data_IF_122750766905
#
_entry.id   IF_122750766905
#
_cell.length_a   1.000
_cell.length_b   1.000
_cell.length_c   1.000
_cell.angle_alpha   90.00
_cell.angle_beta   90.00
_cell.angle_gamma   90.00
#
_symmetry.space_group_name_H-M   'P 1'
#
loop_
_entity.id
_entity.type
_entity.pdbx_description
1 polymer ?
#
# COMPACT_ATOMS: atom_id res chain seq x y z
N UNK A 1 -28.40 4.02 -16.06
CA UNK A 1 -28.37 5.76 -16.62
C UNK A 1 -27.51 6.29 -17.21
N UNK A 2 -27.39 7.10 -18.38
CA UNK A 2 -26.91 7.46 -18.90
C UNK A 2 -25.38 8.32 -18.18
N UNK A 3 -25.72 8.92 -17.05
CA UNK A 3 -25.39 9.50 -16.28
C UNK A 3 -24.72 8.65 -15.34
N UNK A 4 -24.76 7.62 -14.94
CA UNK A 4 -24.33 6.16 -14.45
C UNK A 4 -23.28 5.89 -14.89
N UNK A 5 -23.69 5.58 -16.14
CA UNK A 5 -22.71 4.90 -17.50
C UNK A 5 -21.40 5.88 -17.54
N UNK A 6 -21.60 6.99 -17.63
CA UNK A 6 -20.18 7.78 -18.32
C UNK A 6 -19.46 8.00 -17.33
N UNK A 7 -19.89 8.51 -16.05
CA UNK A 7 -19.29 8.27 -14.32
C UNK A 7 -18.44 7.31 -14.71
N UNK A 8 -18.93 6.17 -14.56
CA UNK A 8 -18.35 4.85 -14.83
C UNK A 8 -16.96 4.67 -15.37
N UNK A 9 -17.57 4.90 -16.57
CA UNK A 9 -16.27 4.78 -17.59
C UNK A 9 -15.54 5.94 -17.40
N UNK A 10 -15.49 7.26 -17.37
CA UNK A 10 -14.56 7.93 -16.56
C UNK A 10 -13.54 7.37 -15.46
N UNK A 11 -14.75 7.46 -14.41
CA UNK A 11 -13.60 6.15 -13.40
C UNK A 11 -12.50 5.22 -13.85
N UNK A 12 -13.04 4.12 -14.74
CA UNK A 12 -12.39 3.45 -15.14
C UNK A 12 -11.18 3.77 -16.03
N UNK A 13 -11.39 4.92 -16.47
CA UNK A 13 -10.23 5.34 -17.48
C UNK A 13 -9.32 5.85 -16.34
N UNK A 14 -9.69 6.89 -15.56
CA UNK A 14 -8.40 6.94 -14.71
C UNK A 14 -7.74 6.14 -13.65
N UNK A 15 -8.70 4.68 -13.58
CA UNK A 15 -8.37 3.67 -12.90
C UNK A 15 -6.98 2.80 -13.30
N UNK A 16 -7.71 2.73 -14.64
CA UNK A 16 -6.91 2.30 -16.08
C UNK A 16 -5.28 2.56 -15.71
N UNK A 17 -5.59 4.22 -16.05
CA UNK A 17 -3.82 5.15 -16.18
C UNK A 17 -3.55 5.01 -14.88
N UNK A 18 -3.75 5.13 -14.10
CA UNK A 18 -3.39 4.89 -12.43
C UNK A 18 -2.54 3.66 -12.23
N UNK A 19 -3.58 2.45 -12.32
CA UNK A 19 -2.76 1.04 -12.65
C UNK A 19 -1.58 0.95 -13.42
N UNK A 20 -1.90 1.75 -14.98
CA UNK A 20 -1.00 1.57 -15.46
C UNK A 20 0.77 2.32 -15.60
N UNK A 21 0.29 3.33 -14.96
CA UNK A 21 1.66 4.34 -14.40
C UNK A 21 2.17 3.52 -13.66
N UNK A 22 1.57 2.95 -12.41
CA UNK A 22 2.14 2.50 -11.02
C UNK A 22 2.97 1.08 -11.11
N UNK A 23 2.50 0.25 -12.55
CA UNK A 23 3.29 -0.71 -13.33
C UNK A 23 4.66 -0.84 -13.90
N UNK A 24 4.80 0.70 -13.93
CA UNK A 24 5.70 1.25 -14.63
C UNK A 24 7.40 1.30 -13.18
N UNK A 25 6.30 1.27 -11.81
CA UNK A 25 7.24 1.36 -11.11
C UNK A 25 8.23 0.14 -10.57
N UNK A 26 9.11 0.27 -10.54
CA UNK A 26 10.43 -0.96 -10.08
C UNK A 26 9.51 -1.14 -8.61
N UNK A 27 9.76 -2.63 -8.28
CA UNK A 27 9.64 -3.14 -7.18
C UNK A 27 7.73 -3.43 -6.99
N UNK A 28 6.93 -2.34 -7.56
CA UNK A 28 5.72 -2.93 -7.28
C UNK A 28 5.09 -3.49 -8.28
N UNK A 29 4.03 -4.05 -7.38
CA UNK A 29 2.83 -4.85 -7.89
C UNK A 29 1.95 -4.52 -8.15
N UNK A 30 0.92 -4.12 -9.02
CA UNK A 30 -0.31 -3.46 -9.07
C UNK A 30 -1.62 -5.01 -9.74
N UNK A 31 -2.33 -4.84 -8.97
CA UNK A 31 -3.86 -5.80 -9.26
C UNK A 31 -4.71 -4.64 -9.42
N UNK A 32 -5.67 -4.68 -9.83
CA UNK A 32 -6.97 -3.88 -9.83
C UNK A 32 -8.12 -4.60 -9.11
N UNK A 33 -8.76 -4.28 -8.46
CA UNK A 33 -9.63 -5.06 -7.81
C UNK A 33 -11.21 -4.43 -7.53
N UNK A 34 -11.80 -5.17 -7.54
CA UNK A 34 -13.92 -4.63 -7.22
C UNK A 34 -14.23 -5.06 -5.95
N UNK A 35 -14.43 -3.98 -5.06
CA UNK A 35 -15.21 -4.33 -3.65
C UNK A 35 -16.67 -4.75 -4.00
N UNK A 36 -17.20 -5.28 -2.59
CA UNK A 36 -18.73 -5.90 -3.12
C UNK A 36 -19.03 -5.30 -3.34
N UNK A 37 -19.11 -4.08 -3.47
CA UNK A 37 -20.37 -3.03 -3.97
C UNK A 37 -20.01 -2.29 -5.02
N UNK A 38 -19.25 -2.88 -6.18
CA UNK A 38 -18.87 -2.62 -6.95
C UNK A 38 -18.00 -2.05 -7.09
N UNK A 39 -17.28 -1.26 -6.59
CA UNK A 39 -16.33 -0.14 -6.43
C UNK A 39 -14.84 -0.92 -6.94
N UNK A 40 -14.19 0.18 -7.84
CA UNK A 40 -13.33 -0.55 -8.29
C UNK A 40 -12.36 0.46 -7.48
N UNK A 41 -10.79 -0.67 -7.24
CA UNK A 41 -9.72 -0.16 -6.73
C UNK A 41 -8.20 -0.11 -7.08
N UNK A 42 -6.95 0.54 -7.41
CA UNK A 42 -6.11 -0.10 -7.34
C UNK A 42 -5.45 -0.57 -6.06
N UNK A 43 -4.65 -1.76 -6.27
CA UNK A 43 -3.52 -2.24 -5.31
C UNK A 43 -2.08 -2.14 -5.48
N UNK A 44 -1.39 -1.44 -4.93
CA UNK A 44 -0.38 -1.39 -5.41
C UNK A 44 0.69 -2.21 -3.93
N UNK A 45 0.72 -3.07 -4.44
CA UNK A 45 2.38 -4.05 -3.25
C UNK A 45 3.57 -3.95 -3.49
N UNK A 46 4.20 -3.43 -2.62
CA UNK A 46 5.71 -3.15 -2.44
C UNK A 46 6.28 -4.37 -1.46
N UNK A 47 7.74 -5.11 -1.82
CA UNK A 47 8.06 -5.53 -0.66
C UNK A 47 8.52 -4.90 0.28
N UNK A 48 8.23 -5.23 1.29
CA UNK A 48 9.07 -4.61 2.80
C UNK A 48 10.53 -4.55 2.26
N UNK A 49 11.10 -5.68 2.22
CA UNK A 49 12.68 -5.82 1.91
C UNK A 49 13.54 -4.87 0.90
N UNK A 50 12.34 -4.60 -0.39
CA UNK A 50 13.26 -3.60 -0.93
C UNK A 50 12.94 -1.62 -0.49
N UNK A 51 11.29 -2.09 0.32
CA UNK A 51 11.05 -0.38 1.17
C UNK A 51 12.09 -0.34 2.12
N UNK A 52 12.49 -1.06 2.92
CA UNK A 52 12.95 -1.00 4.51
C UNK A 52 14.71 -1.86 4.81
N UNK A 53 15.26 -1.40 5.23
CA UNK A 53 16.27 -1.92 5.97
C UNK A 53 15.92 -3.14 6.81
N UNK A 54 16.49 -3.89 7.42
CA UNK A 54 16.04 -5.11 8.06
C UNK A 54 16.30 -4.90 9.34
N UNK A 55 14.31 -5.27 10.44
CA UNK A 55 14.16 -4.82 11.34
C UNK A 55 13.47 -3.16 11.12
N UNK A 56 13.61 -2.75 10.77
CA UNK A 56 12.94 -1.10 11.01
C UNK A 56 12.11 -0.88 10.00
N UNK A 57 11.84 0.70 10.30
CA UNK A 57 11.39 1.25 9.06
C UNK A 57 11.69 2.67 8.90
N UNK A 58 13.09 2.42 8.48
CA UNK A 58 13.51 3.41 7.80
C UNK A 58 13.56 2.90 6.18
N UNK A 59 13.33 4.08 5.48
CA UNK A 59 13.13 3.37 3.74
C UNK A 59 14.91 3.49 3.19
N UNK A 60 14.60 3.05 2.39
CA UNK A 60 15.85 2.62 1.30
C UNK A 60 15.70 3.34 0.24
N UNK A 61 16.95 3.82 0.03
CA UNK A 61 17.50 5.01 -1.57
C UNK A 61 16.66 4.20 -2.50
N UNK A 62 16.55 3.22 -2.35
CA UNK A 62 15.72 2.46 -3.56
C UNK A 62 14.54 2.93 -3.28
N UNK A 63 13.95 2.69 -2.14
CA UNK A 63 12.22 2.76 -1.74
C UNK A 63 12.05 4.40 -2.12
N UNK A 64 12.73 5.21 -1.82
CA UNK A 64 12.49 6.90 -2.30
C UNK A 64 12.27 6.85 -3.61
N UNK A 65 13.32 6.49 -4.37
CA UNK A 65 13.23 6.44 -5.78
C UNK A 65 11.63 5.80 -5.82
N UNK A 66 11.76 4.70 -5.70
CA UNK A 66 10.07 4.42 -5.97
C UNK A 66 9.02 4.89 -5.73
N UNK A 67 8.68 5.50 -4.59
CA UNK A 67 7.64 6.16 -3.82
C UNK A 67 7.54 7.68 -4.47
N UNK A 68 8.70 8.44 -4.80
CA UNK A 68 8.57 9.67 -5.07
C UNK A 68 7.98 9.30 -6.55
N UNK A 69 8.66 8.39 -7.27
CA UNK A 69 7.94 8.10 -8.72
C UNK A 69 6.08 8.27 -8.85
N UNK A 70 6.24 7.05 -7.78
CA UNK A 70 4.66 6.32 -7.37
C UNK A 70 3.56 8.19 -6.70
N UNK A 71 4.29 8.92 -5.99
CA UNK A 71 3.61 10.21 -5.84
C UNK A 71 3.33 10.90 -6.92
N UNK A 72 4.30 11.24 -7.81
CA UNK A 72 4.55 12.12 -8.76
C UNK A 72 3.75 11.72 -10.10
N UNK A 73 3.93 10.80 -10.28
CA UNK A 73 3.19 9.73 -11.25
C UNK A 73 1.76 9.30 -11.26
N UNK A 74 1.55 8.76 -10.30
CA UNK A 74 -0.11 8.43 -9.49
C UNK A 74 -0.78 9.77 -8.57
N UNK A 75 -0.27 9.76 -7.92
CA UNK A 75 -1.05 10.35 -6.52
C UNK A 75 -1.35 11.51 -6.80
N UNK A 76 -0.17 12.23 -7.49
CA UNK A 76 -0.32 13.70 -7.46
C UNK A 76 -0.88 13.99 -8.96
N UNK A 77 -0.85 13.36 -9.78
CA UNK A 77 -2.32 13.41 -10.76
C UNK A 77 -3.57 13.14 -10.88
N UNK A 78 -3.81 12.09 -9.51
CA UNK A 78 -5.07 11.85 -9.27
C UNK A 78 -5.63 12.40 -7.53
N UNK A 79 -5.55 13.76 -7.53
CA UNK A 79 -5.67 14.14 -5.98
C UNK A 79 -7.08 14.05 -5.90
N UNK A 80 -7.91 13.52 -6.19
CA UNK A 80 -9.49 13.36 -6.51
C UNK A 80 -9.89 11.92 -5.93
N UNK A 81 -8.07 10.69 -5.53
CA UNK A 81 -8.58 9.60 -5.28
C UNK A 81 -8.14 9.73 -3.94
N UNK A 82 -8.94 8.59 -2.71
CA UNK A 82 -8.19 8.31 -1.58
C UNK A 82 -6.97 7.03 -1.45
N UNK A 83 -6.40 7.68 -0.35
CA UNK A 83 -5.17 6.19 -0.28
C UNK A 83 -5.35 5.87 0.89
N UNK A 84 -5.03 4.56 1.00
CA UNK A 84 -5.27 4.02 2.53
C UNK A 84 -3.88 2.75 2.69
N UNK A 85 -2.89 2.81 2.99
CA UNK A 85 -1.67 1.93 3.41
C UNK A 85 -1.51 1.46 4.48
N UNK A 86 -1.46 -0.19 4.46
CA UNK A 86 -1.51 -1.03 4.74
C UNK A 86 0.17 -1.94 5.08
N UNK A 87 0.44 -1.52 6.35
CA UNK A 87 1.78 -2.78 6.16
C UNK A 87 1.59 -3.99 7.39
N UNK A 88 2.39 -5.16 6.51
CA UNK A 88 2.02 -6.21 7.04
C UNK A 88 3.68 -6.98 7.44
N UNK A 89 3.76 -8.40 7.94
CA UNK A 89 4.72 -8.89 8.70
C UNK A 89 4.31 -10.36 8.27
N UNK A 90 5.61 -10.98 8.24
CA UNK A 90 5.42 -12.39 8.33
C UNK A 90 5.35 -12.86 9.79
N UNK A 91 4.84 -14.17 10.44
CA UNK A 91 4.99 -14.84 11.89
C UNK A 91 6.27 -15.00 12.43
N UNK A 92 7.03 -14.38 12.22
CA UNK A 92 8.72 -14.92 12.54
C UNK A 92 8.92 -14.17 14.00
N UNK A 93 9.38 -14.80 14.89
CA UNK A 93 9.24 -14.55 16.54
C UNK A 93 10.77 -13.26 16.47
N UNK A 94 10.48 -12.28 17.22
CA UNK A 94 11.18 -11.51 17.53
C UNK A 94 12.45 -12.26 18.68
N UNK A 95 13.54 -12.30 18.99
CA UNK A 95 14.67 -12.26 20.03
C UNK A 95 14.27 -12.34 21.34
N UNK A 96 14.63 -13.31 22.35
CA UNK A 96 14.17 -12.92 23.72
C UNK A 96 12.60 -12.68 23.98
N UNK A 97 11.98 -12.91 23.33
CA UNK A 97 10.29 -11.98 22.98
C UNK A 97 9.13 -13.75 23.22
N UNK A 98 8.55 -13.68 23.74
CA UNK A 98 7.18 -14.51 23.82
C UNK A 98 7.07 -14.37 22.69
N UNK A 99 5.65 -15.19 22.09
CA UNK A 99 4.53 -15.09 21.16
C UNK A 99 4.21 -13.93 21.13
N UNK A 100 3.24 -13.48 22.47
CA UNK A 100 2.39 -12.44 22.41
C UNK A 100 3.32 -11.28 22.38
N UNK A 101 4.59 -11.17 22.80
CA UNK A 101 5.69 -10.13 22.53
C UNK A 101 5.56 -9.49 21.37
N UNK A 102 6.28 -11.14 20.52
CA UNK A 102 6.58 -11.29 19.15
C UNK A 102 5.23 -10.35 17.96
N UNK A 103 4.24 -11.00 18.27
CA UNK A 103 2.85 -10.29 17.80
C UNK A 103 2.79 -9.02 17.66
N UNK A 104 2.90 -8.59 18.92
CA UNK A 104 2.72 -6.97 19.43
C UNK A 104 3.85 -6.06 18.63
N UNK A 105 5.39 -7.39 18.44
CA UNK A 105 6.34 -6.73 17.88
C UNK A 105 6.34 -6.02 16.40
N UNK A 106 5.63 -7.42 16.10
CA UNK A 106 5.34 -7.25 14.09
C UNK A 106 3.87 -6.20 13.92
N UNK A 107 3.28 -6.02 14.97
CA UNK A 107 1.96 -4.97 14.70
C UNK A 107 2.49 -3.31 14.71
N UNK A 108 3.62 -3.30 15.97
CA UNK A 108 4.23 -1.92 15.89
C UNK A 108 5.01 -1.77 14.97
N UNK A 109 5.66 -2.85 14.40
CA UNK A 109 6.92 -2.29 13.07
C UNK A 109 5.78 -2.63 12.22
N UNK A 110 5.00 -3.10 11.97
CA UNK A 110 3.85 -2.70 10.69
C UNK A 110 3.18 -1.61 10.58
N UNK A 111 3.12 -0.98 11.60
CA UNK A 111 2.37 0.49 12.08
C UNK A 111 3.73 1.01 11.61
N UNK A 112 4.80 1.42 11.69
CA UNK A 112 5.79 2.32 11.69
C UNK A 112 6.23 2.21 10.14
N UNK A 113 5.83 1.16 9.78
CA UNK A 113 6.08 0.99 8.36
C UNK A 113 5.32 1.85 7.35
N UNK A 114 3.84 1.27 7.89
CA UNK A 114 2.77 2.00 6.90
C UNK A 114 3.11 3.58 6.87
N UNK A 115 3.33 4.00 8.22
CA UNK A 115 3.41 5.36 8.65
C UNK A 115 4.99 6.02 8.07
N UNK A 116 6.13 5.24 7.96
CA UNK A 116 7.19 5.71 7.02
C UNK A 116 6.96 6.56 5.54
N UNK A 117 6.15 5.10 5.03
CA UNK A 117 5.42 5.19 3.63
C UNK A 117 4.49 6.80 3.57
N UNK A 118 3.78 6.46 4.68
CA UNK A 118 2.92 8.28 4.35
C UNK A 118 3.30 9.37 4.31
N UNK A 119 4.35 9.40 5.66
CA UNK A 119 4.86 10.36 5.90
C UNK A 119 5.81 10.83 4.64
N UNK A 120 6.62 9.92 3.61
CA UNK A 120 7.60 10.00 2.82
C UNK A 120 6.16 10.88 1.37
N UNK A 121 4.80 10.08 1.23
CA UNK A 121 4.66 10.48 0.14
C UNK A 121 4.09 12.00 0.52
N UNK A 122 4.12 12.43 1.89
CA UNK A 122 3.31 13.59 2.31
C UNK A 122 4.57 14.42 2.31
N UNK A 123 5.63 14.05 2.16
CA UNK A 123 7.33 14.78 1.62
C UNK A 123 6.90 15.10 0.40
N UNK A 124 6.88 13.99 -0.57
CA UNK A 124 6.54 14.45 -2.52
C UNK A 124 5.58 15.43 -2.62
N UNK A 125 4.81 15.89 -1.76
CA UNK A 125 3.97 17.27 -2.21
C UNK A 125 2.20 15.87 -2.46
N UNK A 126 2.01 14.64 -1.94
CA UNK A 126 1.00 14.12 -1.73
C UNK A 126 -0.38 14.88 -0.38
N UNK A 127 -1.37 14.91 -1.38
CA UNK A 127 -2.37 15.96 0.35
C UNK A 127 -2.86 14.90 1.17
N UNK A 128 -2.63 15.53 2.32
CA UNK A 128 -3.05 14.69 3.53
C UNK A 128 -4.42 14.69 3.35
N UNK A 129 -5.26 14.82 2.46
CA UNK A 129 -6.76 15.08 2.47
C UNK A 129 -6.95 13.93 1.91
N UNK A 130 -5.62 12.93 0.61
CA UNK A 130 -6.00 12.07 0.11
C UNK A 130 -5.85 10.45 0.94
N UNK A 131 -5.07 10.93 2.16
CA UNK A 131 -4.45 9.64 2.74
C UNK A 131 -5.70 9.64 3.85
N UNK A 132 -6.39 8.15 3.55
CA UNK A 132 -7.46 8.14 4.40
C UNK A 132 -7.48 7.12 5.72
N UNK A 133 -6.36 6.35 5.50
CA UNK A 133 -5.68 5.15 6.32
C UNK A 133 -4.24 5.37 6.55
N UNK A 134 -3.68 4.89 7.61
CA UNK A 134 -2.57 4.40 7.69
C UNK A 134 -2.51 3.46 8.67
N UNK A 135 -2.10 1.77 8.35
CA UNK A 135 -2.34 1.30 9.86
C UNK A 135 -1.53 -0.10 9.35
N UNK A 136 -1.04 -0.57 10.87
CA UNK A 136 -0.23 -1.74 10.58
C UNK A 136 -1.26 -2.81 10.78
N UNK A 137 -0.74 -3.61 9.73
CA UNK A 137 -2.06 -4.79 10.51
C UNK A 137 -1.09 -6.04 11.19
N UNK A 138 0.69 -6.01 11.06
CA UNK A 138 1.14 -7.19 12.02
C UNK A 138 1.35 -8.56 10.97
N UNK A 139 0.69 -9.59 11.19
CA UNK A 139 0.99 -10.58 10.74
C UNK A 139 -0.60 -11.24 10.29
N UNK A 140 -1.13 -10.46 10.28
CA UNK A 140 -2.73 -10.75 9.87
C UNK A 140 -3.18 -11.15 8.43
N UNK A 141 -3.18 -11.75 7.50
CA UNK A 141 -3.74 -11.84 6.20
C UNK A 141 -2.66 -12.29 5.19
N UNK A 142 -1.84 -13.36 5.69
CA UNK A 142 -0.79 -13.79 4.94
C UNK A 142 -1.22 -13.68 3.55
N UNK A 143 -0.45 -13.77 2.63
CA UNK A 143 -0.59 -13.57 1.00
C UNK A 143 0.13 -15.33 0.87
N UNK A 144 1.14 -16.22 1.45
CA UNK A 144 1.66 -16.86 1.01
C UNK A 144 1.89 -17.33 2.28
N UNK A 145 2.66 -18.60 2.29
CA UNK A 145 2.81 -19.65 3.70
C UNK A 145 3.91 -19.03 4.45
N UNK A 146 3.92 -18.78 5.46
CA UNK A 146 4.58 -18.57 6.86
C UNK A 146 5.71 -19.66 7.07
N UNK A 147 5.51 -20.92 6.32
CA UNK A 147 6.79 -22.12 6.47
C UNK A 147 7.53 -22.13 5.46
N UNK A 148 7.57 -21.05 4.97
CA UNK A 148 9.00 -20.98 3.79
C UNK A 148 9.85 -19.97 3.71
N UNK A 149 10.67 -19.48 3.24
CA UNK A 149 11.64 -18.35 3.60
C UNK A 149 10.77 -17.43 1.96
N UNK A 150 10.74 -17.79 1.09
CA UNK A 150 9.87 -17.21 0.05
C UNK A 150 8.63 -16.71 0.02
N UNK A 151 7.83 -17.56 1.04
CA UNK A 151 5.95 -17.21 1.66
C UNK A 151 6.64 -16.08 2.45
N UNK A 152 7.32 -16.26 3.52
CA UNK A 152 7.23 -15.01 4.41
C UNK A 152 7.73 -13.70 3.87
N UNK A 153 8.52 -14.03 3.10
CA UNK A 153 9.31 -12.82 2.07
C UNK A 153 7.77 -11.74 1.21
N UNK A 154 6.96 -12.64 0.81
CA UNK A 154 5.56 -11.95 0.11
C UNK A 154 4.73 -11.66 1.36
N UNK A 155 4.63 -12.38 2.63
CA UNK A 155 4.12 -11.60 3.80
C UNK A 155 4.40 -10.25 3.89
N UNK A 156 5.55 -10.02 3.94
CA UNK A 156 6.29 -8.39 4.29
C UNK A 156 6.48 -7.76 3.34
N UNK A 157 5.26 -7.03 3.66
CA UNK A 157 4.84 -6.26 2.00
C UNK A 157 4.34 -4.63 2.82
N UNK A 158 3.85 -3.82 2.37
CA UNK A 158 2.93 -2.80 2.32
C UNK A 158 2.31 -2.66 1.32
N UNK A 159 0.75 -2.39 1.44
CA UNK A 159 -0.12 -2.59 0.28
C UNK A 159 -0.55 -0.89 0.10
N UNK A 160 -0.88 -0.37 -0.63
CA UNK A 160 -1.59 1.13 -1.11
C UNK A 160 -3.04 0.95 -2.14
N UNK A 161 -3.83 1.31 -1.28
CA UNK A 161 -5.16 1.25 -1.68
C UNK A 161 -5.36 2.14 -2.41
N UNK A 162 -5.65 2.31 -3.75
CA UNK A 162 -5.99 4.07 -4.52
C UNK A 162 -7.67 3.74 -4.71
N UNK A 163 -8.63 4.30 -4.27
CA UNK A 163 -9.79 4.21 -4.98
C UNK A 163 -10.24 5.54 -5.39
N UNK A 164 -11.42 6.00 -5.99
CA UNK A 164 -11.45 6.75 -6.45
C UNK A 164 -13.04 6.86 -5.58
N UNK A 165 -13.39 7.85 -4.60
CA UNK A 165 -14.39 8.08 -3.92
C UNK A 165 -15.23 8.28 -4.69
N UNK A 166 -16.74 7.68 -4.68
CA UNK A 166 -17.83 8.39 -4.91
C UNK A 166 -18.40 9.33 -4.19
N UNK A 167 -18.10 10.56 -3.84
CA UNK A 167 -18.41 11.47 -3.17
C UNK A 167 -19.97 11.74 -4.14
N UNK A 168 -21.01 11.08 -3.03
CA UNK A 168 -22.37 11.83 -3.29
C UNK A 168 -22.42 13.31 -3.02
N UNK A 169 -23.30 14.01 -4.30
CA UNK A 169 -23.16 15.35 -3.70
C UNK A 169 -23.82 15.62 -2.39
#
# INVERSE_FOLDING_TARGET
TAVGAGTGALIGKKMDKAAAEAKQIEGAQVEQITDNNGLKAVKVTFDSGILFTTGNASLSPAAKSALSKFANNVLNQNRDMDVSIYGYTDNQGWRNSTAEQSRQKNLNLSQERAQSVASYLLNCGVSSNQIKGVQGMGESDPVASNDTAAGREQNRRVEVYICLLYTSP
#
